data_IF_375989866430
#
_entry.id   IF_375989866430
#
_cell.length_a   1.000
_cell.length_b   1.000
_cell.length_c   1.000
_cell.angle_alpha   90.00
_cell.angle_beta   90.00
_cell.angle_gamma   90.00
#
_symmetry.space_group_name_H-M   'P 1'
#
loop_
_entity.id
_entity.type
_entity.pdbx_description
1 polymer ?
#
# COMPACT_ATOMS: atom_id res chain seq x y z
N UNK A 1 28.62 -11.61 -0.22
CA UNK A 1 28.27 -13.28 -1.23
C UNK A 1 27.41 -13.59 -0.48
N UNK A 2 25.99 -13.03 -0.22
CA UNK A 2 25.09 -13.71 -0.21
C UNK A 2 23.88 -13.71 -1.19
N UNK A 3 23.33 -14.95 -2.05
CA UNK A 3 22.55 -15.06 -3.43
C UNK A 3 23.02 -15.34 -4.83
N UNK A 4 23.55 -16.22 -4.92
CA UNK A 4 23.89 -17.00 -6.18
C UNK A 4 22.70 -17.33 -7.17
N UNK A 5 21.96 -16.15 -6.58
CA UNK A 5 20.89 -16.44 -8.07
C UNK A 5 20.85 -15.34 -9.48
N UNK A 6 20.99 -16.05 -10.27
CA UNK A 6 20.82 -15.39 -11.60
C UNK A 6 19.68 -14.38 -11.53
N UNK A 7 20.11 -13.29 -11.80
CA UNK A 7 19.02 -12.14 -11.26
C UNK A 7 18.64 -12.05 -12.51
N UNK A 8 17.26 -12.16 -12.47
CA UNK A 8 16.53 -12.18 -13.86
C UNK A 8 16.81 -10.66 -14.45
N UNK A 9 17.14 -10.06 -15.58
CA UNK A 9 17.16 -8.96 -15.78
C UNK A 9 15.61 -8.36 -16.14
N UNK A 10 15.73 -6.82 -15.69
CA UNK A 10 14.37 -6.40 -16.27
C UNK A 10 13.95 -6.02 -17.96
N UNK A 11 12.90 -6.64 -18.50
CA UNK A 11 13.35 -6.34 -19.86
C UNK A 11 12.23 -5.45 -20.53
N UNK A 12 10.85 -5.33 -19.83
CA UNK A 12 9.44 -4.95 -20.29
C UNK A 12 9.70 -3.58 -19.16
N UNK A 13 9.06 -2.48 -19.89
CA UNK A 13 9.09 -1.77 -19.08
C UNK A 13 7.68 -1.07 -19.51
N UNK A 14 6.70 -0.58 -18.48
CA UNK A 14 5.62 -0.27 -18.51
C UNK A 14 5.31 1.21 -17.73
N UNK A 15 4.29 1.42 -18.39
CA UNK A 15 3.79 3.26 -17.41
C UNK A 15 2.33 2.75 -17.03
N UNK A 16 2.05 3.57 -16.04
CA UNK A 16 1.01 3.56 -14.84
C UNK A 16 0.11 4.46 -15.27
N UNK A 17 -1.02 4.68 -16.32
CA UNK A 17 -1.53 6.25 -16.21
C UNK A 17 -2.51 5.97 -15.91
N UNK A 18 -3.05 7.28 -15.31
CA UNK A 18 -4.30 7.40 -14.63
C UNK A 18 -5.35 8.38 -15.69
N UNK A 19 -6.66 7.27 -16.24
CA UNK A 19 -7.61 8.06 -16.82
C UNK A 19 -8.82 7.63 -16.11
N UNK A 20 -10.24 8.73 -15.99
CA UNK A 20 -11.24 9.22 -15.03
C UNK A 20 -11.07 8.77 -13.80
N UNK A 21 -10.26 8.91 -12.70
CA UNK A 21 -9.69 8.48 -11.70
C UNK A 21 -9.61 6.84 -11.63
N UNK A 22 -9.86 5.95 -12.75
CA UNK A 22 -9.21 4.81 -12.81
C UNK A 22 -7.83 4.40 -13.55
N UNK A 23 -6.79 3.35 -12.92
CA UNK A 23 -5.38 2.96 -13.25
C UNK A 23 -5.27 1.98 -14.44
N UNK A 24 -4.72 2.51 -15.39
CA UNK A 24 -4.57 1.73 -16.78
C UNK A 24 -3.37 1.47 -16.95
N UNK A 25 -2.41 0.57 -17.58
CA UNK A 25 -1.52 -0.30 -18.05
C UNK A 25 -0.95 0.25 -19.43
N UNK A 26 0.62 0.88 -19.65
CA UNK A 26 0.86 1.08 -21.17
C UNK A 26 2.00 0.21 -21.77
N UNK A 27 2.10 -0.25 -22.26
CA UNK A 27 3.86 -0.86 -22.51
C UNK A 27 4.73 0.66 -23.22
N UNK A 28 5.72 0.73 -22.50
CA UNK A 28 6.81 1.79 -22.75
C UNK A 28 7.40 1.10 -24.04
N UNK A 29 7.52 1.16 -25.34
CA UNK A 29 8.65 0.79 -26.19
C UNK A 29 9.50 1.60 -26.10
N UNK A 30 10.84 1.09 -26.04
CA UNK A 30 12.08 1.64 -25.89
C UNK A 30 13.31 0.85 -27.08
N UNK A 31 14.33 1.33 -27.32
CA UNK A 31 15.00 0.59 -28.41
C UNK A 31 16.10 0.20 -27.76
N UNK A 32 16.95 -1.30 -28.22
CA UNK A 32 17.51 -2.07 -27.33
C UNK A 32 18.52 -1.74 -26.65
N UNK A 33 19.32 -0.82 -26.88
CA UNK A 33 20.06 -0.05 -26.34
C UNK A 33 19.68 0.58 -24.60
N UNK A 34 18.53 1.21 -25.28
CA UNK A 34 17.91 1.89 -23.92
C UNK A 34 17.57 1.04 -22.80
N UNK A 35 16.32 0.12 -23.12
CA UNK A 35 16.49 -1.00 -22.98
C UNK A 35 17.57 -1.72 -22.04
N UNK A 36 18.07 -2.24 -22.09
CA UNK A 36 19.58 -2.94 -21.42
C UNK A 36 20.10 -1.63 -20.28
N UNK A 37 20.00 -0.71 -20.31
CA UNK A 37 20.11 0.76 -19.48
C UNK A 37 18.88 0.93 -19.00
N UNK A 38 18.14 0.87 -19.04
CA UNK A 38 17.02 1.25 -18.04
C UNK A 38 16.75 -0.40 -17.04
N UNK A 39 16.74 -1.56 -17.72
CA UNK A 39 17.32 -2.82 -16.65
C UNK A 39 18.39 -2.86 -15.93
N UNK A 40 19.47 -2.43 -16.28
CA UNK A 40 20.61 -2.32 -15.04
C UNK A 40 20.09 -1.06 -14.02
N UNK A 41 19.79 -0.06 -14.54
CA UNK A 41 19.18 0.93 -13.58
C UNK A 41 18.19 0.74 -12.70
N UNK A 42 17.23 -0.46 -12.92
CA UNK A 42 16.11 -0.46 -11.92
C UNK A 42 17.05 -1.63 -11.26
N UNK A 43 17.58 -2.95 -11.55
CA UNK A 43 18.60 -3.51 -10.76
C UNK A 43 19.17 -2.97 -9.86
N UNK A 44 20.05 -1.41 -9.89
CA UNK A 44 20.71 -1.77 -8.72
C UNK A 44 19.87 -0.68 -8.11
N UNK A 45 18.90 -0.01 -8.46
CA UNK A 45 17.75 0.53 -7.43
C UNK A 45 16.93 -0.02 -6.55
N UNK A 46 16.72 -1.53 -7.45
CA UNK A 46 15.78 -2.93 -6.30
C UNK A 46 17.27 -2.79 -5.53
N UNK A 47 18.42 -3.03 -6.07
CA UNK A 47 19.58 -3.56 -4.77
C UNK A 47 19.47 -2.39 -3.55
N UNK A 48 19.65 -1.24 -3.67
CA UNK A 48 19.82 -0.01 -2.94
C UNK A 48 18.40 0.30 -2.20
N UNK A 49 17.55 -0.10 -2.50
CA UNK A 49 15.66 0.07 -2.12
C UNK A 49 16.01 -1.40 -1.07
N UNK A 50 16.54 -2.71 -1.36
CA UNK A 50 16.58 -3.64 -0.47
C UNK A 50 17.50 -3.39 0.51
N UNK A 51 19.04 -3.02 0.29
CA UNK A 51 19.87 -3.01 0.76
C UNK A 51 20.01 -2.05 2.42
N UNK A 52 18.74 -1.50 2.04
CA UNK A 52 18.60 -0.29 3.43
C UNK A 52 17.54 -0.75 4.36
N UNK A 53 16.81 -2.32 3.91
CA UNK A 53 15.41 -2.34 4.75
C UNK A 53 16.02 -3.88 5.45
N UNK A 54 15.98 -3.60 7.07
CA UNK A 54 15.73 -5.07 7.83
C UNK A 54 14.41 -5.50 7.82
N UNK A 55 13.51 -4.95 8.33
CA UNK A 55 12.59 -4.90 8.80
C UNK A 55 11.03 -4.70 7.47
N UNK A 56 10.70 -5.43 7.39
CA UNK A 56 8.89 -5.28 6.69
C UNK A 56 7.64 -5.00 7.88
N UNK A 57 7.44 -4.13 8.07
CA UNK A 57 6.20 -3.71 8.60
C UNK A 57 4.45 -3.62 8.02
N UNK A 58 4.12 -4.23 8.70
CA UNK A 58 2.78 -3.85 8.22
C UNK A 58 2.12 -2.40 8.19
N UNK A 59 1.72 -1.94 6.62
CA UNK A 59 0.63 -0.38 6.98
C UNK A 59 -0.51 -0.23 7.38
N UNK A 60 -0.67 0.20 8.66
CA UNK A 60 -1.73 0.80 9.60
C UNK A 60 -2.77 2.03 9.39
N UNK A 61 -1.57 3.13 8.17
CA UNK A 61 -1.60 4.41 8.29
C UNK A 61 -1.94 5.28 9.08
N UNK A 62 -1.12 5.09 10.16
CA UNK A 62 -0.37 5.86 10.85
C UNK A 62 1.22 6.09 11.58
N UNK A 63 1.81 5.37 10.64
CA UNK A 63 3.26 4.85 10.51
C UNK A 63 4.35 5.73 9.68
N UNK A 64 5.43 6.55 9.96
CA UNK A 64 6.35 6.34 9.44
C UNK A 64 7.52 5.19 9.73
N UNK A 65 8.12 4.64 8.56
CA UNK A 65 9.01 4.07 8.82
C UNK A 65 10.28 4.75 9.39
N UNK A 66 11.07 4.16 10.29
CA UNK A 66 12.12 4.34 11.01
C UNK A 66 13.47 3.99 9.52
N UNK A 67 14.78 4.85 9.60
CA UNK A 67 16.06 4.05 9.34
C UNK A 67 15.85 2.92 8.98
N UNK A 68 16.04 2.11 7.75
CA UNK A 68 16.10 0.60 7.68
C UNK A 68 15.12 -0.20 7.85
N UNK A 69 13.40 0.43 7.95
CA UNK A 69 12.45 -0.16 7.70
C UNK A 69 12.03 -0.04 6.44
N UNK A 70 10.84 -0.69 5.92
CA UNK A 70 9.71 -0.38 4.63
C UNK A 70 8.55 -1.03 5.33
N UNK A 71 7.60 -0.18 4.68
CA UNK A 71 6.17 -0.62 4.93
C UNK A 71 5.66 -1.64 3.67
N UNK A 72 4.80 -2.24 4.26
CA UNK A 72 3.74 -3.49 3.27
C UNK A 72 2.57 -2.97 3.38
N UNK A 73 1.68 -3.36 2.11
CA UNK A 73 0.31 -3.65 2.23
C UNK A 73 -0.14 -4.23 1.47
N UNK A 74 -1.35 -4.70 1.45
CA UNK A 74 -2.06 -5.81 0.34
C UNK A 74 -2.97 -4.66 -0.51
N UNK A 75 -2.94 -4.63 -1.09
CA UNK A 75 -3.97 -3.71 -2.48
C UNK A 75 -3.91 -4.53 -4.00
N UNK A 76 -4.83 -5.56 -3.64
CA UNK A 76 -5.03 -6.61 -4.60
C UNK A 76 -5.64 -6.22 -5.88
N UNK A 77 -6.46 -5.27 -5.89
CA UNK A 77 -7.08 -4.94 -7.50
C UNK A 77 -5.76 -4.21 -8.26
N UNK A 78 -4.67 -3.01 -7.50
CA UNK A 78 -3.83 -2.68 -8.08
C UNK A 78 -2.30 -3.48 -8.17
N UNK A 79 -2.36 -4.42 -7.36
CA UNK A 79 -1.29 -5.71 -8.00
C UNK A 79 -1.40 -6.29 -8.66
N UNK A 80 -2.47 -6.88 -9.13
CA UNK A 80 -2.81 -7.65 -10.36
C UNK A 80 -3.11 -7.10 -11.42
N UNK A 81 -3.32 -6.00 -11.70
CA UNK A 81 -3.07 -5.36 -12.78
C UNK A 81 -1.62 -5.17 -12.93
N UNK A 82 -0.67 -4.96 -12.32
CA UNK A 82 0.96 -4.81 -12.62
C UNK A 82 1.44 -6.29 -12.82
N UNK A 83 0.99 -7.22 -11.91
CA UNK A 83 0.71 -8.70 -12.19
C UNK A 83 0.93 -9.19 -13.36
N UNK A 84 -0.66 -8.74 -13.97
CA UNK A 84 -1.13 -9.10 -15.20
C UNK A 84 -0.20 -8.92 -16.34
N UNK A 85 0.08 -7.49 -16.03
CA UNK A 85 0.68 -6.32 -17.46
C UNK A 85 2.75 -7.18 -17.18
N UNK A 86 3.32 -7.56 -16.15
CA UNK A 86 4.57 -8.50 -16.62
C UNK A 86 4.31 -9.58 -16.67
N UNK A 87 3.06 -10.10 -17.02
CA UNK A 87 2.54 -11.96 -17.49
C UNK A 87 2.31 -11.87 -18.98
N UNK A 88 1.71 -10.96 -18.90
CA UNK A 88 0.73 -10.60 -20.66
C UNK A 88 1.37 -9.73 -20.80
N UNK A 89 2.74 -9.11 -21.66
CA UNK A 89 3.12 -7.60 -21.77
C UNK A 89 2.13 -7.20 -23.24
N UNK A 90 2.50 -8.79 -24.06
CA UNK A 90 1.78 -8.20 -25.58
C UNK A 90 -0.06 -7.95 -25.14
N UNK A 91 -0.29 -8.31 -24.11
CA UNK A 91 -1.85 -7.64 -23.94
C UNK A 91 -2.02 -6.43 -23.73
N UNK A 92 -0.96 -5.24 -23.27
CA UNK A 92 -0.59 -4.31 -22.67
C UNK A 92 -0.86 -2.97 -24.27
N UNK A 93 -1.58 -1.84 -24.03
CA UNK A 93 -1.71 -1.13 -25.47
C UNK A 93 0.06 -0.53 -25.38
N UNK A 94 0.42 -0.32 -26.51
CA UNK A 94 1.85 0.35 -26.59
C UNK A 94 1.59 2.35 -26.11
N UNK A 95 2.23 2.70 -25.24
CA UNK A 95 2.24 4.37 -24.91
C UNK A 95 2.62 4.91 -26.17
N UNK A 96 1.75 5.97 -26.46
CA UNK A 96 2.10 6.82 -27.32
C UNK A 96 2.92 7.95 -27.09
N UNK A 97 4.05 8.27 -27.71
CA UNK A 97 5.21 8.76 -27.30
C UNK A 97 4.70 10.56 -27.42
N UNK A 98 4.34 10.81 -28.83
CA UNK A 98 4.11 11.87 -29.32
C UNK A 98 3.10 12.99 -28.20
N UNK A 99 1.92 12.11 -27.44
CA UNK A 99 1.11 12.49 -26.40
C UNK A 99 1.55 12.41 -25.19
N UNK A 100 2.63 11.66 -24.78
CA UNK A 100 3.38 11.25 -23.77
C UNK A 100 2.85 12.36 -22.14
N UNK A 101 2.14 13.82 -22.30
CA UNK A 101 2.17 14.59 -21.34
C UNK A 101 0.48 14.63 -21.21
N UNK A 102 -0.12 14.06 -21.94
CA UNK A 102 -1.68 13.65 -21.93
C UNK A 102 -1.63 12.29 -21.48
N UNK A 103 -0.72 11.69 -21.14
CA UNK A 103 -1.16 9.91 -20.69
C UNK A 103 -1.38 9.79 -19.17
N UNK A 104 -1.43 11.45 -18.66
CA UNK A 104 -1.42 11.14 -17.41
C UNK A 104 -0.38 10.11 -16.63
N UNK A 105 0.74 9.99 -16.86
CA UNK A 105 1.76 8.94 -15.90
C UNK A 105 1.83 9.52 -14.66
N UNK A 106 1.42 8.03 -13.82
CA UNK A 106 1.51 8.19 -12.73
C UNK A 106 2.89 7.68 -12.06
N UNK A 107 3.61 6.13 -12.72
CA UNK A 107 4.71 6.08 -12.87
C UNK A 107 5.18 4.64 -13.45
N UNK A 108 6.45 4.48 -13.50
CA UNK A 108 7.02 3.62 -14.78
C UNK A 108 7.71 2.33 -13.55
N UNK A 109 7.45 1.35 -14.47
CA UNK A 109 7.70 -0.20 -13.53
C UNK A 109 8.56 -0.83 -14.49
N UNK A 110 8.68 -1.98 -13.92
CA UNK A 110 9.30 -3.02 -14.89
C UNK A 110 8.96 -4.43 -13.94
N UNK A 111 8.86 -5.58 -14.64
CA UNK A 111 9.18 -6.75 -13.88
C UNK A 111 9.55 -8.19 -14.33
N UNK A 112 9.75 -9.11 -13.61
CA UNK A 112 10.32 -10.31 -13.74
C UNK A 112 9.38 -11.41 -12.95
N UNK A 113 9.61 -12.54 -13.56
CA UNK A 113 9.41 -13.59 -12.93
C UNK A 113 10.67 -14.66 -11.91
N UNK A 114 10.25 -14.51 -11.02
CA UNK A 114 11.26 -15.08 -10.18
C UNK A 114 10.69 -16.54 -8.86
N UNK A 115 11.04 -17.55 -9.20
CA UNK A 115 10.53 -18.88 -8.59
C UNK A 115 9.04 -18.69 -8.65
N UNK A 116 8.55 -18.65 -9.79
CA UNK A 116 7.19 -18.24 -10.56
C UNK A 116 6.24 -17.38 -10.04
N UNK A 117 6.54 -16.55 -9.50
CA UNK A 117 5.84 -15.00 -8.97
C UNK A 117 6.97 -13.78 -9.56
N UNK A 118 5.95 -13.23 -9.41
CA UNK A 118 5.97 -11.66 -10.64
C UNK A 118 6.93 -10.94 -9.56
N UNK A 119 7.95 -10.02 -9.67
CA UNK A 119 8.61 -8.99 -8.82
C UNK A 119 8.18 -8.14 -9.84
N UNK A 120 7.87 -6.72 -9.30
CA UNK A 120 7.60 -5.27 -9.84
C UNK A 120 8.53 -4.60 -9.19
N UNK A 121 9.21 -3.86 -9.54
CA UNK A 121 9.94 -2.43 -9.39
C UNK A 121 8.99 -1.28 -9.85
N UNK A 122 8.52 -0.02 -8.88
CA UNK A 122 8.07 0.42 -9.53
C UNK A 122 8.48 2.29 -9.41
N UNK A 123 9.09 3.11 -9.87
CA UNK A 123 9.62 4.40 -10.00
C UNK A 123 8.22 5.08 -10.36
N UNK A 124 8.36 6.25 -9.02
CA UNK A 124 7.13 7.28 -9.25
C UNK A 124 7.70 8.16 -10.72
N UNK A 125 6.21 8.23 -11.27
CA UNK A 125 6.71 9.24 -12.60
C UNK A 125 5.50 10.98 -11.64
N UNK A 126 6.29 12.04 -12.27
CA UNK A 126 5.65 13.27 -12.05
C UNK A 126 5.56 13.96 -13.59
N UNK A 127 4.81 15.07 -13.25
CA UNK A 127 5.03 16.12 -14.69
C UNK A 127 6.47 17.20 -14.56
N UNK A 128 6.67 17.33 -13.64
CA UNK A 128 8.17 17.68 -13.08
C UNK A 128 9.29 17.15 -14.32
N UNK A 129 8.92 15.88 -14.17
CA UNK A 129 10.07 15.11 -15.44
C UNK A 129 9.91 14.93 -17.06
N UNK A 130 8.56 15.71 -17.41
CA UNK A 130 8.50 16.54 -18.18
C UNK A 130 9.02 17.13 -18.81
N UNK A 131 9.62 16.82 -20.03
CA UNK A 131 10.87 18.40 -20.37
C UNK A 131 9.89 19.00 -21.51
N UNK A 132 9.18 19.00 -22.78
CA UNK A 132 8.00 19.54 -22.86
C UNK A 132 7.85 21.14 -22.64
N UNK A 133 7.35 20.49 -21.60
CA UNK A 133 6.89 22.28 -20.75
C UNK A 133 7.75 23.21 -20.40
N UNK A 134 9.00 23.07 -20.78
CA UNK A 134 10.56 23.86 -20.49
C UNK A 134 11.26 23.67 -22.01
N UNK A 135 12.05 25.35 -21.56
CA UNK A 135 12.93 25.34 -22.68
C UNK A 135 14.08 24.41 -22.40
N UNK A 136 14.14 23.07 -22.88
CA UNK A 136 15.11 22.51 -22.81
C UNK A 136 16.34 22.49 -23.35
N UNK A 137 17.78 23.00 -23.40
CA UNK A 137 18.72 22.82 -24.28
C UNK A 137 19.51 22.03 -23.88
N UNK A 138 20.24 21.63 -25.00
CA UNK A 138 21.37 20.27 -25.07
C UNK A 138 22.43 20.70 -25.86
N UNK A 139 24.10 20.33 -25.42
CA UNK A 139 24.83 20.49 -26.31
C UNK A 139 24.94 19.48 -27.74
N UNK A 140 25.73 19.79 -28.70
CA UNK A 140 25.98 18.97 -30.14
C UNK A 140 27.08 20.06 -30.64
N UNK A 141 28.32 19.79 -30.72
CA UNK A 141 29.32 19.87 -31.59
C UNK A 141 29.49 21.62 -30.86
N UNK A 142 29.68 21.71 -29.86
CA UNK A 142 30.04 22.78 -29.00
C UNK A 142 28.53 23.91 -28.94
N UNK A 143 27.70 23.42 -29.71
CA UNK A 143 26.48 24.55 -29.54
C UNK A 143 25.60 24.16 -28.79
N UNK A 144 24.63 24.94 -28.67
CA UNK A 144 23.11 24.35 -27.30
C UNK A 144 22.54 24.61 -28.38
N UNK A 145 21.61 22.92 -28.76
CA UNK A 145 20.32 23.01 -29.34
C UNK A 145 19.26 22.78 -28.82
N UNK A 146 18.30 23.61 -28.67
CA UNK A 146 16.37 23.46 -28.19
C UNK A 146 16.05 22.07 -28.39
N UNK A 147 15.79 21.59 -27.39
CA UNK A 147 14.77 20.20 -27.74
C UNK A 147 13.31 20.33 -27.85
N UNK A 148 12.95 19.75 -28.96
CA UNK A 148 11.81 20.19 -29.71
C UNK A 148 10.95 18.58 -29.78
N UNK A 149 11.69 17.67 -29.78
CA UNK A 149 10.71 16.41 -29.34
C UNK A 149 10.20 16.19 -28.22
N UNK A 150 9.27 15.37 -28.19
CA UNK A 150 8.93 14.83 -26.34
C UNK A 150 10.16 13.90 -25.89
N UNK A 151 10.11 14.21 -24.42
CA UNK A 151 11.39 13.77 -23.70
C UNK A 151 10.85 13.96 -22.40
N UNK A 152 11.38 13.14 -21.78
CA UNK A 152 11.24 12.58 -20.00
C UNK A 152 12.33 12.36 -19.43
N UNK A 153 12.81 12.35 -18.47
CA UNK A 153 13.09 11.96 -17.31
C UNK A 153 13.18 10.94 -16.26
N UNK A 154 13.60 10.04 -16.06
CA UNK A 154 13.26 9.40 -15.14
C UNK A 154 14.19 9.47 -13.57
N UNK A 155 13.62 8.99 -12.72
CA UNK A 155 13.64 8.97 -11.23
C UNK A 155 14.56 7.77 -10.78
N UNK A 156 15.78 8.23 -10.32
CA UNK A 156 16.65 7.82 -10.10
C UNK A 156 16.05 6.44 -8.32
N UNK A 157 15.44 6.54 -8.18
CA UNK A 157 14.76 5.89 -7.10
C UNK A 157 13.63 4.52 -7.23
N UNK A 158 13.46 3.73 -6.79
CA UNK A 158 12.03 2.96 -6.97
C UNK A 158 11.94 3.66 -5.24
N UNK A 159 10.23 3.74 -5.89
CA UNK A 159 9.73 4.12 -4.56
C UNK A 159 8.51 2.75 -4.00
N UNK A 160 8.23 1.73 -4.69
CA UNK A 160 7.68 0.42 -3.98
C UNK A 160 8.54 -0.95 -4.85
N UNK A 161 8.24 -1.75 -4.42
CA UNK A 161 8.45 -3.31 -4.57
C UNK A 161 7.85 -4.07 -4.44
N UNK A 162 7.08 -4.69 -5.98
CA UNK A 162 5.80 -6.22 -5.44
C UNK A 162 6.40 -6.88 -5.44
N UNK A 163 6.12 -7.67 -4.75
CA UNK A 163 6.67 -9.24 -4.23
C UNK A 163 5.44 -10.24 -4.07
N UNK A 164 5.04 -11.00 -4.69
CA UNK A 164 3.59 -11.42 -4.99
C UNK A 164 2.84 -10.70 -5.10
N UNK A 165 1.59 -10.67 -4.26
CA UNK A 165 0.64 -9.61 -3.55
C UNK A 165 1.09 -8.56 -2.70
N UNK A 166 2.23 -8.10 -2.54
CA UNK A 166 2.63 -7.72 -1.34
C UNK A 166 3.35 -6.40 -1.89
N UNK A 167 2.90 -5.38 -1.53
CA UNK A 167 3.42 -4.00 -1.90
C UNK A 167 4.11 -3.52 -0.81
N UNK A 168 5.54 -3.56 -1.00
CA UNK A 168 6.99 -3.25 -0.32
C UNK A 168 7.20 -1.65 -0.52
N UNK A 169 6.65 -0.69 0.70
CA UNK A 169 7.06 0.96 0.02
C UNK A 169 7.86 1.69 1.42
N UNK A 170 8.88 2.65 1.19
CA UNK A 170 9.56 3.46 2.62
C UNK A 170 8.76 4.86 2.78
N UNK A 171 7.94 4.72 1.31
CA UNK A 171 7.30 6.28 1.71
C UNK A 171 5.67 6.72 1.59
N UNK A 172 4.69 6.47 2.49
CA UNK A 172 3.35 6.67 2.23
C UNK A 172 2.84 7.43 1.18
N UNK A 173 3.40 9.12 1.24
CA UNK A 173 3.36 10.18 0.75
C UNK A 173 3.87 9.53 -0.65
N UNK A 174 4.57 8.82 -1.10
CA UNK A 174 5.28 8.79 -2.70
C UNK A 174 4.11 7.89 -3.23
N UNK A 175 3.46 6.61 -2.24
CA UNK A 175 2.84 5.22 -2.63
C UNK A 175 1.49 6.14 -3.21
N UNK A 176 0.75 7.01 -2.17
CA UNK A 176 -0.28 7.65 -2.50
C UNK A 176 -0.68 8.49 -4.07
N UNK A 177 0.85 8.88 -4.10
CA UNK A 177 0.77 9.57 -5.46
C UNK A 177 0.46 8.99 -7.06
N UNK A 178 0.87 7.48 -6.28
CA UNK A 178 0.77 6.04 -7.69
C UNK A 178 -1.23 5.58 -7.79
N UNK A 179 -1.02 4.74 -6.41
CA UNK A 179 -2.70 4.45 -6.06
C UNK A 179 -3.03 5.16 -5.38
N UNK A 180 -4.74 5.12 -5.46
CA UNK A 180 -5.77 5.63 -4.42
C UNK A 180 -5.48 4.18 -3.20
N UNK A 181 -4.94 4.80 -2.34
CA UNK A 181 -4.90 4.38 -0.93
C UNK A 181 -5.97 4.88 0.02
N UNK A 182 -6.76 5.34 -0.53
CA UNK A 182 -7.90 6.54 0.45
C UNK A 182 -9.13 5.10 1.37
N UNK A 183 -8.94 4.15 0.50
CA UNK A 183 -9.71 2.54 1.18
C UNK A 183 -9.06 2.60 2.50
N UNK A 184 -7.21 2.39 2.70
CA UNK A 184 -6.96 2.34 3.95
C UNK A 184 -7.24 2.89 4.79
N UNK A 185 -7.66 4.43 4.54
CA UNK A 185 -7.87 5.16 5.42
C UNK A 185 -9.40 5.69 5.35
N UNK A 186 -10.23 4.96 4.99
CA UNK A 186 -11.68 4.94 4.77
C UNK A 186 -12.09 4.67 6.40
N UNK A 187 -12.91 5.89 6.87
CA UNK A 187 -13.94 5.55 8.08
C UNK A 187 -14.53 4.61 7.37
N UNK A 188 -15.41 4.03 8.33
CA UNK A 188 -17.05 2.57 7.99
C UNK A 188 -17.96 3.72 8.09
N UNK A 189 -18.46 3.53 6.76
CA UNK A 189 -20.10 4.20 6.24
C UNK A 189 -20.68 3.65 7.39
N UNK A 190 -22.08 4.39 7.49
CA UNK A 190 -23.26 3.62 8.26
C UNK A 190 -23.81 2.05 7.64
N UNK A 191 -23.51 2.08 6.10
CA UNK A 191 -23.21 0.45 5.63
C UNK A 191 -22.58 -0.42 6.30
N UNK A 192 -21.10 -0.29 6.40
CA UNK A 192 -20.32 -0.49 7.12
C UNK A 192 -20.39 -0.97 8.31
N UNK A 193 -20.57 -0.32 9.22
CA UNK A 193 -21.55 -0.46 10.52
C UNK A 193 -22.59 -0.73 10.68
N UNK A 194 -23.57 -1.21 9.70
CA UNK A 194 -24.57 -2.08 9.65
C UNK A 194 -24.10 -3.85 9.50
N UNK A 195 -23.10 -4.09 8.23
CA UNK A 195 -22.36 -4.97 8.69
C UNK A 195 -21.67 -5.46 9.37
N UNK A 196 -20.89 -4.47 10.02
CA UNK A 196 -19.90 -4.86 11.27
C UNK A 196 -21.49 -5.02 12.53
N UNK A 197 -22.36 -4.40 12.60
CA UNK A 197 -23.19 -5.26 13.82
C UNK A 197 -24.27 -6.24 13.47
N UNK A 198 -23.68 -6.88 12.31
CA UNK A 198 -24.46 -8.15 11.81
C UNK A 198 -23.70 -8.99 11.72
N UNK A 199 -22.40 -8.74 12.21
CA UNK A 199 -21.40 -9.92 12.48
C UNK A 199 -21.81 -11.24 13.41
N UNK A 200 -21.41 -12.27 12.54
CA UNK A 200 -22.21 -13.30 13.86
C UNK A 200 -21.73 -13.35 15.06
N UNK A 201 -19.89 -13.00 15.12
CA UNK A 201 -19.51 -12.50 16.46
C UNK A 201 -19.92 -11.83 17.86
N UNK A 202 -20.67 -10.86 17.38
CA UNK A 202 -21.47 -9.46 17.87
C UNK A 202 -22.86 -9.83 18.19
N UNK A 203 -23.08 -8.85 19.05
CA UNK A 203 -24.64 -8.85 19.34
C UNK A 203 -24.70 -7.12 20.00
N UNK A 204 -25.34 -6.47 19.21
CA UNK A 204 -25.65 -4.99 19.51
C UNK A 204 -27.69 -4.88 19.49
N UNK A 205 -27.23 -4.65 20.81
CA UNK A 205 -28.65 -4.06 21.43
C UNK A 205 -29.60 -3.31 20.22
N UNK A 206 -29.14 -1.97 19.96
CA UNK A 206 -29.47 -0.84 18.71
C UNK A 206 -28.60 -0.34 18.30
N UNK A 207 -28.83 -0.37 16.90
CA UNK A 207 -27.92 -0.46 16.30
C UNK A 207 -28.05 1.20 15.42
N UNK A 208 -29.08 1.62 15.49
CA UNK A 208 -29.18 3.02 15.18
C UNK A 208 -28.52 4.09 16.15
N UNK A 209 -28.62 3.87 17.81
CA UNK A 209 -27.93 4.58 18.64
C UNK A 209 -26.94 4.31 18.83
N UNK A 210 -26.51 3.19 18.25
CA UNK A 210 -24.58 2.48 18.14
C UNK A 210 -24.17 3.29 17.35
N UNK A 211 -25.11 3.84 15.95
CA UNK A 211 -24.42 4.84 14.72
C UNK A 211 -24.24 5.92 15.30
N UNK A 212 -25.19 6.84 16.49
CA UNK A 212 -24.49 8.08 16.83
C UNK A 212 -23.78 8.28 18.00
N UNK A 213 -23.51 7.08 18.64
CA UNK A 213 -22.17 7.10 19.55
C UNK A 213 -20.94 7.06 18.79
N UNK A 214 -20.61 6.10 17.74
CA UNK A 214 -19.22 5.93 17.16
C UNK A 214 -18.83 7.20 16.47
N UNK A 215 -17.87 8.07 16.99
CA UNK A 215 -16.94 8.89 16.01
C UNK A 215 -16.25 8.62 14.87
N UNK A 216 -15.45 9.84 14.06
CA UNK A 216 -14.76 8.86 13.34
C UNK A 216 -13.68 8.07 13.65
N UNK A 217 -13.11 8.03 14.78
CA UNK A 217 -12.23 7.47 15.58
C UNK A 217 -12.64 5.67 15.91
N UNK A 218 -13.81 5.74 16.34
CA UNK A 218 -14.28 4.48 16.32
C UNK A 218 -14.76 3.90 14.75
N UNK A 219 -15.03 4.65 14.24
CA UNK A 219 -15.46 4.48 12.57
C UNK A 219 -14.43 3.80 11.93
N UNK A 220 -13.00 4.41 12.14
CA UNK A 220 -11.98 3.76 11.16
C UNK A 220 -11.42 2.62 12.19
N UNK A 221 -11.55 2.61 13.69
CA UNK A 221 -11.32 1.05 13.81
C UNK A 221 -12.62 0.01 13.25
N UNK A 222 -13.42 0.41 13.34
CA UNK A 222 -14.82 -0.95 12.99
C UNK A 222 -14.07 -0.98 11.50
N UNK A 223 -13.86 -0.42 10.53
CA UNK A 223 -13.56 -0.70 8.97
C UNK A 223 -12.50 -1.53 9.34
N UNK A 224 -11.05 -0.84 9.89
CA UNK A 224 -9.44 -1.72 10.07
C UNK A 224 -10.37 -3.45 10.94
N UNK A 225 -11.02 -3.50 11.72
CA UNK A 225 -11.26 -4.48 11.73
C UNK A 225 -11.93 -5.30 11.20
N UNK A 226 -12.89 -4.93 10.07
CA UNK A 226 -13.78 -5.65 9.52
C UNK A 226 -12.65 -6.21 7.97
N UNK A 227 -11.64 -5.26 8.12
CA UNK A 227 -10.89 -5.42 6.88
C UNK A 227 -9.54 -6.70 7.33
N UNK A 228 -9.27 -6.64 8.82
CA UNK A 228 -8.15 -7.46 9.23
C UNK A 228 -8.55 -8.90 9.47
N UNK A 229 -9.98 -9.23 9.65
CA UNK A 229 -10.81 -10.45 9.88
C UNK A 229 -10.86 -10.64 11.05
N UNK A 230 -10.65 -10.23 12.40
CA UNK A 230 -10.61 -10.36 13.37
C UNK A 230 -11.56 -10.88 14.23
N UNK A 231 -12.87 -10.88 13.63
CA UNK A 231 -14.04 -11.22 14.35
C UNK A 231 -14.28 -12.59 13.42
N UNK A 232 -13.73 -12.90 12.36
CA UNK A 232 -14.12 -13.69 11.54
C UNK A 232 -12.45 -15.15 12.22
N UNK A 233 -11.17 -15.01 12.79
CA UNK A 233 -10.11 -15.38 12.50
C UNK A 233 -10.36 -15.96 14.47
N UNK A 234 -11.13 -15.19 15.62
CA UNK A 234 -11.55 -15.66 17.07
C UNK A 234 -12.77 -15.40 17.37
N UNK A 235 -12.94 -16.31 18.04
CA UNK A 235 -14.47 -16.90 18.54
C UNK A 235 -14.95 -15.44 20.18
N UNK A 236 -16.01 -15.12 20.07
CA UNK A 236 -16.30 -14.53 21.16
C UNK A 236 -15.93 -15.20 22.36
N UNK A 237 -15.62 -16.13 22.84
CA UNK A 237 -14.61 -16.91 24.24
C UNK A 237 -13.78 -16.23 23.96
N UNK A 238 -12.99 -16.59 22.78
CA UNK A 238 -11.37 -16.39 23.11
C UNK A 238 -11.43 -14.82 23.51
N UNK A 239 -11.82 -13.95 22.64
CA UNK A 239 -12.11 -12.37 22.75
C UNK A 239 -12.19 -12.24 24.24
N UNK A 240 -13.30 -12.67 24.80
CA UNK A 240 -14.15 -12.55 26.52
C UNK A 240 -12.18 -13.08 26.98
N UNK A 241 -11.70 -14.31 27.60
CA UNK A 241 -10.22 -14.48 27.74
C UNK A 241 -9.41 -13.60 27.59
N UNK A 242 -9.61 -13.12 26.36
CA UNK A 242 -8.00 -12.01 25.94
C UNK A 242 -8.16 -10.86 26.66
N UNK A 243 -9.59 -9.91 26.56
CA UNK A 243 -9.89 -8.79 27.41
C UNK A 243 -9.80 -9.01 28.58
N UNK A 244 -10.19 -10.00 29.50
CA UNK A 244 -10.06 -10.59 31.05
C UNK A 244 -8.27 -10.14 31.26
N UNK A 245 -7.30 -10.86 30.13
CA UNK A 245 -5.66 -10.74 30.64
C UNK A 245 -5.57 -9.09 30.83
N UNK A 246 -5.88 -8.50 30.14
CA UNK A 246 -5.58 -6.74 29.73
C UNK A 246 -6.94 -5.78 30.08
N UNK A 247 -7.21 -6.63 30.98
CA UNK A 247 -8.37 -5.77 32.08
C UNK A 247 -9.41 -4.99 31.43
N UNK A 248 -10.03 -5.43 30.37
CA UNK A 248 -10.87 -4.85 29.93
C UNK A 248 -12.46 -5.43 29.63
N UNK A 249 -13.27 -5.01 30.46
CA UNK A 249 -14.88 -5.53 30.69
C UNK A 249 -15.79 -6.00 29.09
N UNK A 250 -15.73 -7.00 28.97
CA UNK A 250 -16.34 -7.48 27.71
C UNK A 250 -17.34 -9.09 28.18
N UNK A 251 -18.59 -8.41 28.24
CA UNK A 251 -19.81 -9.37 28.08
C UNK A 251 -20.33 -10.50 26.90
N UNK A 252 -20.62 -11.34 27.10
CA UNK A 252 -20.82 -12.38 26.30
C UNK A 252 -22.98 -12.59 26.42
N UNK A 253 -23.06 -12.44 25.31
CA UNK A 253 -24.84 -12.98 25.45
C UNK A 253 -24.85 -14.21 24.46
N UNK A 254 -25.11 -15.63 24.05
CA UNK A 254 -25.73 -16.84 23.09
C UNK A 254 -24.18 -16.93 22.23
N UNK A 255 -23.02 -16.32 22.86
CA UNK A 255 -21.92 -17.14 22.53
C UNK A 255 -21.40 -15.79 21.20
N UNK A 256 -21.63 -14.77 21.48
CA UNK A 256 -21.09 -13.47 20.60
C UNK A 256 -20.65 -12.29 21.87
N UNK A 257 -20.29 -11.21 21.24
CA UNK A 257 -19.67 -10.21 22.57
C UNK A 257 -20.70 -9.15 21.79
N UNK A 258 -20.97 -8.80 23.20
CA UNK A 258 -22.18 -7.78 23.48
C UNK A 258 -21.37 -6.28 23.03
N UNK A 259 -21.88 -5.69 22.50
CA UNK A 259 -20.82 -4.27 22.27
C UNK A 259 -21.65 -3.24 23.66
N UNK A 260 -20.86 -2.77 24.04
CA UNK A 260 -21.62 -1.23 25.19
C UNK A 260 -22.40 -0.27 24.19
N UNK A 261 -23.28 0.69 24.71
CA UNK A 261 -23.74 1.48 24.47
C UNK A 261 -22.99 2.86 24.93
N UNK A 262 -22.32 2.72 25.56
CA UNK A 262 -21.47 4.16 26.30
C UNK A 262 -20.17 4.40 25.20
N UNK A 263 -20.16 5.38 24.97
CA UNK A 263 -18.97 5.67 23.84
C UNK A 263 -17.72 5.49 24.02
N UNK A 264 -16.95 5.95 25.28
CA UNK A 264 -15.96 5.37 26.00
C UNK A 264 -15.59 3.83 25.72
N UNK A 265 -16.23 3.34 26.47
CA UNK A 265 -16.38 2.21 26.28
C UNK A 265 -16.67 0.72 25.12
N UNK A 266 -17.28 2.09 23.85
CA UNK A 266 -17.30 1.27 22.87
C UNK A 266 -16.32 1.21 22.08
N UNK A 267 -15.03 1.93 22.14
CA UNK A 267 -14.08 3.19 21.61
C UNK A 267 -12.85 1.97 22.03
N UNK A 268 -12.78 1.74 23.62
CA UNK A 268 -12.16 0.50 24.02
C UNK A 268 -12.22 -0.81 23.43
N UNK A 269 -13.39 -1.12 23.36
CA UNK A 269 -13.77 -2.40 22.83
C UNK A 269 -12.89 -2.39 21.58
N UNK A 270 -13.40 -1.29 20.58
CA UNK A 270 -12.55 -1.83 19.07
C UNK A 270 -11.37 -1.76 19.28
N UNK A 271 -10.65 -0.64 20.55
CA UNK A 271 -9.26 -0.29 20.31
C UNK A 271 -8.37 -1.79 20.65
N UNK A 272 -9.51 -2.63 21.49
CA UNK A 272 -9.04 -4.14 22.07
C UNK A 272 -8.85 -5.19 20.62
N UNK A 273 -10.09 -5.10 19.59
CA UNK A 273 -10.13 -5.67 18.91
C UNK A 273 -9.51 -5.62 17.86
N UNK A 274 -8.91 -4.42 17.48
CA UNK A 274 -7.77 -3.88 16.82
C UNK A 274 -6.60 -4.17 16.91
N UNK A 275 -6.61 -4.65 18.39
CA UNK A 275 -4.70 -4.72 19.12
C UNK A 275 -3.95 -3.39 19.73
N UNK A 276 -4.78 -2.35 19.58
CA UNK A 276 -4.34 -0.65 20.21
C UNK A 276 -3.75 -1.07 21.58
N UNK A 277 -4.01 -1.78 22.47
CA UNK A 277 -3.89 -2.21 23.40
C UNK A 277 -2.53 -2.75 24.40
N UNK A 278 -1.50 -2.36 24.84
CA UNK A 278 -0.30 -3.02 25.26
C UNK A 278 -0.43 -2.79 26.64
N UNK A 279 0.52 -3.87 27.13
CA UNK A 279 1.02 -3.34 28.84
C UNK A 279 2.29 -3.55 28.93
N UNK A 280 3.22 -2.54 29.46
CA UNK A 280 4.59 -3.21 29.50
C UNK A 280 5.32 -4.19 30.12
N UNK A 281 5.86 -5.01 29.82
CA UNK A 281 6.34 -5.88 31.63
C UNK A 281 6.76 -5.74 32.14
N UNK A 282 7.62 -4.33 32.30
CA UNK A 282 8.41 -3.98 33.68
C UNK A 282 7.33 -3.41 34.13
N UNK A 283 6.94 -2.25 33.68
CA UNK A 283 6.22 -1.41 34.34
C UNK A 283 4.68 -1.77 34.90
N UNK A 284 4.19 -2.46 33.99
CA UNK A 284 3.17 -3.40 33.98
C UNK A 284 1.70 -2.01 33.55
N UNK A 285 2.29 -1.06 33.14
CA UNK A 285 1.52 -0.01 32.89
C UNK A 285 0.89 -0.10 30.90
N UNK A 286 -0.21 0.57 31.08
CA UNK A 286 -1.28 0.06 30.07
C UNK A 286 -1.02 1.49 29.14
N UNK A 287 -1.25 0.91 27.61
CA UNK A 287 -0.56 2.55 26.67
C UNK A 287 -1.69 1.57 25.48
N UNK A 288 -2.19 3.40 24.88
CA UNK A 288 -3.06 3.20 23.60
C UNK A 288 -1.90 3.43 22.84
N UNK A 289 -1.22 2.23 21.79
CA UNK A 289 -1.13 2.90 20.94
C UNK A 289 -1.33 2.93 19.85
N UNK A 290 -0.88 4.54 18.93
CA UNK A 290 -1.18 4.63 17.62
C UNK A 290 -0.60 3.90 16.15
N UNK A 291 0.47 3.45 16.58
CA UNK A 291 1.25 2.08 15.96
C UNK A 291 1.82 1.08 16.05
N UNK A 292 1.47 -0.24 15.48
CA UNK A 292 2.22 -1.41 15.79
C UNK A 292 3.12 -1.93 15.11
N UNK A 293 3.95 -2.30 15.72
CA UNK A 293 5.45 -2.56 14.69
C UNK A 293 5.17 -4.53 15.48
N UNK A 294 4.77 -5.40 14.75
CA UNK A 294 5.59 -6.25 15.27
C UNK A 294 7.03 -6.90 15.07
N UNK A 295 7.45 -7.74 16.26
CA UNK A 295 8.73 -8.06 16.41
C UNK A 295 8.55 -9.41 16.25
#
# INVERSE_FOLDING_TARGET
>A
MIWGIKIVPYQTFFVLCRIDSEIAVKRLSVDAAVQVLLGQMFETQELEFLENTEDLIEFDGGWKPDEGEALTVSIPLQTDLLINAVLNPLACDILQIEGFSEENVRAIFSGRIENGNAVVAIQKFSSQQILEHKITLFQNNNVLNRLTSPAFTLDNKLVGLLQGQTLIFKSFHNIRMIFDLSDLYRAATDQDIDAFAAHHCLTISNIAEFKTEVDQVSRKLIHAIQRNGVLDDHTAQEILRRAELVGIDVNITEGRVVMPSEKAAIKRILRFLHDDIYEAPLSRQRYVSNSKRRV
#
